data_IF_728454837393
#
_entry.id   IF_728454837393
#
_cell.length_a   1.000
_cell.length_b   1.000
_cell.length_c   1.000
_cell.angle_alpha   90.00
_cell.angle_beta   90.00
_cell.angle_gamma   90.00
#
_symmetry.space_group_name_H-M   'P 1'
#
loop_
_entity.id
_entity.type
_entity.pdbx_description
1 polymer ?
#
# COMPACT_ATOMS: atom_id res chain seq x y z
N UNK A 1 -14.02 -23.59 12.18
CA UNK A 1 -12.25 -22.70 11.98
C UNK A 1 -11.63 -22.93 13.50
N UNK A 2 -10.16 -22.85 13.18
CA UNK A 2 -9.50 -22.97 14.50
C UNK A 2 -8.43 -21.28 13.96
N UNK A 3 -8.82 -20.57 15.63
CA UNK A 3 -7.99 -19.28 15.20
C UNK A 3 -8.15 -18.97 16.96
N UNK A 4 -6.90 -17.94 17.46
CA UNK A 4 -6.20 -17.86 18.40
C UNK A 4 -7.46 -16.42 18.78
N UNK A 5 -8.46 -16.11 17.77
CA UNK A 5 -9.44 -14.99 17.69
C UNK A 5 -10.57 -15.23 17.37
N UNK A 6 -11.16 -16.31 18.42
CA UNK A 6 -12.56 -16.85 17.94
C UNK A 6 -13.74 -15.23 18.22
N UNK A 7 -13.61 -14.71 18.74
CA UNK A 7 -14.61 -13.20 18.55
C UNK A 7 -14.56 -11.83 17.62
N UNK A 8 -13.57 -12.22 16.88
CA UNK A 8 -13.06 -10.96 15.41
C UNK A 8 -14.16 -11.34 15.36
N UNK A 9 -14.83 -9.86 14.69
CA UNK A 9 -15.99 -10.06 13.96
C UNK A 9 -16.49 -10.84 12.54
N UNK A 10 -14.95 -10.94 11.75
CA UNK A 10 -14.71 -11.63 10.58
C UNK A 10 -14.37 -12.87 10.81
N UNK A 11 -14.75 -13.40 11.66
CA UNK A 11 -14.68 -15.19 11.93
C UNK A 11 -15.40 -15.47 12.27
N UNK A 12 -16.35 -14.96 13.54
CA UNK A 12 -17.65 -14.73 13.93
C UNK A 12 -18.09 -14.73 12.39
N UNK A 13 -18.82 -14.00 11.72
CA UNK A 13 -19.34 -13.96 10.87
C UNK A 13 -19.07 -15.29 9.78
N UNK A 14 -17.70 -15.37 9.36
CA UNK A 14 -17.46 -16.58 8.53
C UNK A 14 -18.46 -17.94 9.43
N UNK A 15 -18.05 -18.10 10.61
CA UNK A 15 -18.36 -19.13 11.47
C UNK A 15 -19.92 -19.36 10.60
N UNK A 16 -20.62 -18.25 11.53
CA UNK A 16 -21.97 -18.24 11.02
C UNK A 16 -22.94 -17.95 9.44
N UNK A 17 -21.43 -18.33 8.63
CA UNK A 17 -21.90 -18.25 7.04
C UNK A 17 -22.70 -16.81 6.92
N UNK A 18 -22.49 -15.80 7.80
CA UNK A 18 -23.49 -14.50 7.72
C UNK A 18 -22.15 -13.67 6.83
N UNK A 19 -22.01 -13.57 5.21
CA UNK A 19 -21.03 -12.84 3.91
C UNK A 19 -21.62 -11.51 4.30
N UNK A 20 -22.93 -11.09 4.31
CA UNK A 20 -23.84 -9.89 4.46
C UNK A 20 -23.08 -8.95 5.54
N UNK A 21 -23.54 -9.69 6.72
CA UNK A 21 -22.65 -9.12 7.96
C UNK A 21 -21.60 -8.40 7.61
N UNK A 22 -20.93 -9.48 7.49
CA UNK A 22 -19.14 -9.31 7.24
C UNK A 22 -18.82 -8.14 6.77
N UNK A 23 -19.46 -8.46 4.96
CA UNK A 23 -19.16 -7.19 3.92
C UNK A 23 -19.39 -6.12 4.27
N UNK A 24 -21.06 -6.14 5.16
CA UNK A 24 -21.27 -4.61 5.30
C UNK A 24 -20.52 -4.08 6.58
N UNK A 25 -19.80 -4.77 7.34
CA UNK A 25 -18.44 -4.18 8.42
C UNK A 25 -17.58 -3.51 7.88
N UNK A 26 -16.95 -4.91 6.83
CA UNK A 26 -15.71 -4.91 6.40
C UNK A 26 -15.54 -3.87 5.66
N UNK A 27 -16.71 -3.25 4.53
CA UNK A 27 -16.72 -1.91 3.90
C UNK A 27 -16.85 -0.45 4.89
N UNK A 28 -17.18 -0.80 5.53
CA UNK A 28 -17.52 0.58 6.69
C UNK A 28 -16.22 0.54 7.02
N UNK A 29 -15.22 -0.40 7.07
CA UNK A 29 -13.69 -0.19 8.22
C UNK A 29 -13.02 0.53 7.11
N UNK A 30 -13.28 0.19 5.83
CA UNK A 30 -12.57 -0.05 4.42
C UNK A 30 -12.60 1.54 4.17
N UNK A 31 -13.86 2.04 4.16
CA UNK A 31 -14.12 3.36 3.97
C UNK A 31 -13.45 4.79 4.44
N UNK A 32 -14.17 4.59 6.42
CA UNK A 32 -13.26 5.27 7.15
C UNK A 32 -12.09 4.90 7.24
N UNK A 33 -10.98 4.09 6.74
CA UNK A 33 -9.55 3.95 6.74
C UNK A 33 -9.05 4.35 5.07
N UNK A 34 -9.74 4.61 3.81
CA UNK A 34 -9.51 5.17 2.86
C UNK A 34 -8.77 3.65 2.01
N UNK A 35 -9.67 2.96 1.97
CA UNK A 35 -9.21 1.59 1.60
C UNK A 35 -10.28 1.29 0.05
N UNK A 36 -9.61 0.48 -0.76
CA UNK A 36 -10.31 -0.10 -2.01
C UNK A 36 -11.94 -0.79 -1.41
N UNK A 37 -12.95 -0.55 -2.16
CA UNK A 37 -12.91 0.53 -3.23
C UNK A 37 -13.14 1.68 -2.97
N UNK A 38 -13.10 2.61 -2.08
CA UNK A 38 -13.44 3.72 -1.47
C UNK A 38 -12.26 5.09 -2.39
N UNK A 39 -10.99 4.18 -2.01
CA UNK A 39 -9.89 4.72 -2.90
C UNK A 39 -8.65 3.89 -3.67
N UNK A 40 -8.09 4.12 -4.31
CA UNK A 40 -7.59 3.25 -5.06
C UNK A 40 -6.25 3.66 -4.42
N UNK A 41 -5.17 2.05 -4.75
CA UNK A 41 -4.23 2.10 -4.14
C UNK A 41 -2.81 2.29 -5.80
N UNK A 42 -1.92 2.17 -5.20
CA UNK A 42 -0.47 2.40 -5.98
C UNK A 42 0.61 1.78 -5.48
N UNK A 43 1.16 0.71 -5.76
CA UNK A 43 2.56 -0.10 -5.04
C UNK A 43 3.35 0.42 -5.87
N UNK A 44 4.26 0.67 -5.48
CA UNK A 44 5.59 1.18 -6.07
C UNK A 44 6.95 0.53 -5.53
N UNK A 45 7.75 -0.25 -6.42
CA UNK A 45 8.60 -1.01 -5.65
C UNK A 45 9.90 -0.91 -6.93
N UNK A 46 11.21 -0.32 -5.69
CA UNK A 46 12.60 -0.35 -6.77
C UNK A 46 13.73 -1.63 -5.46
N UNK A 47 14.20 -2.28 -6.85
CA UNK A 47 15.02 -3.34 -6.24
C UNK A 47 16.52 -3.03 -6.91
N UNK A 48 17.38 -3.21 -6.01
CA UNK A 48 18.54 -3.30 -6.14
C UNK A 48 19.61 -4.16 -5.90
N UNK A 49 21.04 -4.55 -6.23
CA UNK A 49 21.86 -5.70 -5.59
C UNK A 49 22.19 -5.06 -3.95
N UNK A 50 22.56 -3.94 -4.27
CA UNK A 50 22.98 -3.39 -2.86
C UNK A 50 21.86 -2.38 -1.88
N UNK A 51 21.95 -2.90 -0.60
CA UNK A 51 20.91 -2.72 0.18
C UNK A 51 20.73 -1.27 0.62
N UNK A 52 21.64 -0.32 0.20
CA UNK A 52 21.95 0.71 0.84
C UNK A 52 21.46 1.83 -0.79
N UNK A 53 21.54 1.29 -1.77
CA UNK A 53 20.84 2.44 -2.55
C UNK A 53 19.61 2.05 -3.01
N UNK A 54 18.93 0.22 -2.51
CA UNK A 54 17.46 0.03 -2.68
C UNK A 54 16.86 0.75 -1.63
N UNK A 55 17.22 1.26 -0.08
CA UNK A 55 16.88 2.23 0.58
C UNK A 55 17.25 3.59 0.57
N UNK A 56 17.97 4.21 -0.15
CA UNK A 56 17.88 5.44 -0.44
C UNK A 56 17.58 6.27 -1.51
N UNK A 57 17.46 5.21 -2.75
CA UNK A 57 16.37 5.61 -4.11
C UNK A 57 14.86 5.42 -2.98
N UNK A 58 14.21 4.83 -2.02
CA UNK A 58 13.04 4.29 -1.66
C UNK A 58 12.84 5.62 -0.38
N UNK A 59 13.57 5.95 -0.06
CA UNK A 59 13.53 7.43 0.82
C UNK A 59 13.51 8.67 0.31
N UNK A 60 14.05 8.74 -1.33
CA UNK A 60 14.04 9.66 -1.99
C UNK A 60 12.58 10.11 -2.53
N UNK A 61 12.57 9.03 -3.37
CA UNK A 61 10.80 8.72 -3.66
C UNK A 61 9.76 8.91 -2.59
N UNK A 62 9.83 8.38 -1.61
CA UNK A 62 9.30 8.51 -0.73
C UNK A 62 9.24 10.48 -0.23
N UNK A 63 10.10 11.06 0.29
CA UNK A 63 9.94 12.03 0.04
C UNK A 63 9.39 13.27 -0.80
N UNK A 64 9.76 12.82 -2.60
CA UNK A 64 9.38 13.39 -3.44
C UNK A 64 7.43 13.41 -3.57
N UNK A 65 7.08 12.30 -2.80
CA UNK A 65 5.72 11.82 -2.82
C UNK A 65 4.82 12.83 -1.95
N UNK A 66 5.58 12.63 -0.36
CA UNK A 66 5.33 13.43 0.49
C UNK A 66 5.49 15.28 0.70
N UNK A 67 6.03 15.56 -0.49
CA UNK A 67 6.26 16.81 -0.35
C UNK A 67 4.88 17.42 -1.53
N UNK A 68 4.69 16.05 -2.38
CA UNK A 68 3.55 16.44 -3.69
C UNK A 68 2.16 16.11 -2.69
N UNK A 69 1.95 15.32 -1.66
CA UNK A 69 1.07 15.42 -1.27
C UNK A 69 0.76 16.38 -0.39
N UNK A 70 1.70 17.29 0.41
CA UNK A 70 1.41 18.31 1.52
C UNK A 70 1.42 19.37 0.30
N UNK A 71 1.26 19.89 -1.28
CA UNK A 71 1.39 20.67 -1.90
C UNK A 71 -0.18 20.84 -2.14
N UNK A 72 -0.71 19.06 -2.27
CA UNK A 72 -2.20 19.39 -2.56
C UNK A 72 -3.03 19.51 -1.68
N UNK A 73 -2.38 19.67 -0.35
CA UNK A 73 -3.59 19.62 1.17
C UNK A 73 -4.11 18.28 0.69
N UNK A 74 -3.06 17.24 0.89
CA UNK A 74 -3.43 15.81 1.14
C UNK A 74 -2.60 14.99 2.11
N UNK A 75 -3.70 14.59 3.18
CA UNK A 75 -2.63 13.64 4.64
C UNK A 75 -1.35 12.71 3.74
N UNK A 76 -0.33 12.78 5.38
CA UNK A 76 0.78 12.45 4.58
C UNK A 76 0.50 10.78 4.93
N UNK A 77 -0.66 11.03 5.81
CA UNK A 77 -1.28 9.00 6.01
C UNK A 77 -1.44 8.34 4.75
N UNK A 78 -1.55 9.33 3.63
CA UNK A 78 -2.14 8.35 2.10
C UNK A 78 -0.34 7.84 1.79
N UNK A 79 0.33 8.20 2.43
CA UNK A 79 1.81 6.96 2.11
C UNK A 79 1.81 6.56 3.24
N UNK A 80 2.40 5.03 2.69
CA UNK A 80 2.57 3.89 3.43
C UNK A 80 4.47 3.46 3.26
N UNK A 81 4.94 3.34 4.22
CA UNK A 81 6.28 3.36 3.83
C UNK A 81 7.52 4.60 3.89
N UNK A 82 8.50 4.51 3.33
CA UNK A 82 8.72 3.24 2.39
C UNK A 82 9.22 2.44 3.39
N UNK A 83 9.16 1.18 3.19
CA UNK A 83 9.59 -0.27 3.90
C UNK A 83 9.95 -1.53 2.88
N UNK A 84 10.68 -2.41 3.35
CA UNK A 84 10.88 -3.86 2.38
C UNK A 84 9.48 -4.39 2.32
N UNK A 85 9.09 -5.19 1.44
CA UNK A 85 7.98 -5.78 1.37
C UNK A 85 8.55 -6.97 2.16
N UNK A 86 7.36 -8.04 2.33
CA UNK A 86 7.09 -9.44 2.58
C UNK A 86 8.64 -10.17 2.34
N UNK A 87 8.50 -9.66 1.44
CA UNK A 87 9.92 -10.55 1.42
C UNK A 87 10.80 -9.45 0.37
N UNK A 88 11.45 -9.14 1.83
CA UNK A 88 12.63 -7.99 1.65
C UNK A 88 13.91 -8.18 0.40
N UNK A 89 14.40 -9.36 0.20
CA UNK A 89 15.10 -10.32 -0.80
C UNK A 89 14.52 -11.06 -1.84
N UNK A 90 14.95 -10.94 -2.95
CA UNK A 90 14.19 -12.01 -3.93
C UNK A 90 15.50 -11.84 -5.19
N UNK A 91 16.33 -12.82 -5.66
CA UNK A 91 17.18 -13.27 -6.82
C UNK A 91 18.30 -12.14 -6.67
N UNK A 92 18.85 -12.31 -5.47
CA UNK A 92 20.13 -11.51 -4.78
C UNK A 92 19.40 -10.02 -4.50
N UNK A 93 18.62 -9.69 -5.05
CA UNK A 93 18.19 -8.08 -4.69
C UNK A 93 17.37 -7.75 -3.88
N UNK A 94 17.69 -6.28 -3.00
CA UNK A 94 17.04 -5.35 -2.13
C UNK A 94 15.94 -4.92 -2.54
N UNK A 95 14.79 -5.18 -1.98
CA UNK A 95 14.01 -4.85 -2.31
C UNK A 95 13.09 -3.26 -1.57
N UNK A 96 12.48 -2.74 -1.68
CA UNK A 96 11.69 -1.56 -1.05
C UNK A 96 10.45 -1.09 -1.89
N UNK A 97 9.42 -0.61 -1.03
CA UNK A 97 8.29 -0.74 -1.20
C UNK A 97 7.94 0.59 -0.99
N UNK A 98 6.87 1.53 -2.00
CA UNK A 98 5.62 2.75 -1.01
C UNK A 98 4.50 2.09 -1.44
N UNK A 99 3.61 2.39 -0.70
CA UNK A 99 2.16 2.25 -1.11
C UNK A 99 1.17 3.52 -0.96
N UNK A 100 0.70 4.01 -2.08
CA UNK A 100 -0.07 5.31 -2.11
C UNK A 100 -1.11 4.98 -2.19
N UNK A 101 -2.11 5.28 -1.27
CA UNK A 101 -4.07 5.49 -1.51
C UNK A 101 -3.87 7.26 -2.03
N UNK A 102 -4.57 6.49 -3.15
CA UNK A 102 -5.10 8.12 -4.15
C UNK A 102 -6.80 8.19 -4.81
N UNK A 103 -7.05 8.58 -4.77
CA UNK A 103 -8.64 8.46 -5.58
C UNK A 103 -8.41 8.33 -7.30
N UNK A 104 -7.15 8.98 -7.86
CA UNK A 104 -6.57 8.87 -9.17
C UNK A 104 -5.01 8.94 -8.78
N UNK A 105 -4.26 7.34 -8.13
CA UNK A 105 -2.71 7.43 -8.31
C UNK A 105 -1.65 7.58 -9.37
N UNK A 106 -2.16 6.82 -10.54
CA UNK A 106 -1.97 7.46 -12.05
C UNK A 106 -1.77 8.54 -12.11
N UNK A 107 -2.79 9.26 -12.11
CA UNK A 107 -2.92 11.30 -12.26
C UNK A 107 -1.73 11.64 -11.52
N UNK A 108 -1.76 11.30 -10.14
CA UNK A 108 -1.06 11.91 -9.08
C UNK A 108 0.53 11.78 -9.43
N UNK A 109 0.90 10.37 -9.68
CA UNK A 109 2.37 10.30 -9.96
C UNK A 109 2.64 10.62 -11.39
N UNK A 110 1.86 10.91 -12.20
CA UNK A 110 2.71 11.21 -13.49
C UNK A 110 3.53 12.55 -13.13
N UNK A 111 2.65 13.19 -12.24
CA UNK A 111 3.51 14.98 -11.56
C UNK A 111 4.75 14.63 -10.68
N UNK A 112 4.95 13.43 -10.64
CA UNK A 112 6.08 13.09 -9.83
C UNK A 112 7.48 12.45 -10.87
N UNK A 113 8.50 12.40 -10.64
CA UNK A 113 9.57 12.39 -11.35
C UNK A 113 9.91 10.77 -11.17
N UNK A 114 9.53 9.85 -11.34
CA UNK A 114 10.36 8.40 -10.50
C UNK A 114 11.37 8.14 -11.55
N UNK A 115 12.47 8.23 -11.28
CA UNK A 115 13.45 7.46 -11.83
C UNK A 115 13.64 6.10 -12.19
N UNK A 116 14.36 5.63 -13.19
CA UNK A 116 14.84 3.88 -13.97
C UNK A 116 14.22 2.94 -12.47
N UNK A 117 14.06 2.08 -12.24
CA UNK A 117 14.16 1.06 -11.79
C UNK A 117 12.79 0.71 -10.72
N UNK A 118 11.96 1.47 -10.88
CA UNK A 118 10.51 1.19 -10.08
C UNK A 118 9.91 0.74 -11.43
N UNK A 119 9.05 -0.53 -10.35
CA UNK A 119 8.06 -0.97 -11.02
C UNK A 119 6.89 -0.33 -9.81
N UNK A 120 6.08 -0.06 -11.00
CA UNK A 120 5.00 0.77 -10.57
C UNK A 120 3.35 0.02 -10.88
N UNK A 121 2.86 -0.27 -10.11
CA UNK A 121 1.50 -1.38 -9.79
C UNK A 121 0.37 -0.57 -9.58
N UNK A 122 -1.07 0.10 -10.57
CA UNK A 122 -1.67 0.65 -10.23
C UNK A 122 -3.22 0.16 -10.26
N UNK A 123 -3.77 -0.35 -8.91
CA UNK A 123 -4.57 -1.41 -8.29
C UNK A 123 -4.26 -2.89 -7.83
N UNK A 124 -3.16 -2.74 -7.13
CA UNK A 124 -2.36 -4.15 -6.92
C UNK A 124 -3.25 -5.17 -6.86
N UNK A 125 -3.65 -6.00 -6.91
CA UNK A 125 -4.19 -7.24 -6.49
C UNK A 125 -3.94 -7.71 -4.90
N UNK A 126 -2.58 -7.29 -4.73
CA UNK A 126 -2.11 -7.62 -3.03
C UNK A 126 -0.89 -6.27 -2.90
N UNK A 127 -0.93 -6.14 -1.78
CA UNK A 127 0.43 -5.38 -1.17
C UNK A 127 1.17 -5.77 -0.62
N UNK A 128 1.34 -7.55 -0.47
CA UNK A 128 2.32 -8.02 0.16
C UNK A 128 3.81 -8.18 -0.88
#
# INVERSE_FOLDING_TARGET
>A
VQTYHPNHYAIAAAAAHDYAGFAAQELAFRREQGYPPYRRLAKLVYEDASPTRAQSEAEGLAAAVRAALARRGLPESDLIGPAPPFFARLRDRYRWQIILRHADPAEFLRAIKIHRGWRVDVAPVSVL
#
